data_IF_532628457841
#
_entry.id   IF_532628457841
#
_cell.length_a   1.000
_cell.length_b   1.000
_cell.length_c   1.000
_cell.angle_alpha   90.00
_cell.angle_beta   90.00
_cell.angle_gamma   90.00
#
_symmetry.space_group_name_H-M   'P 1'
#
loop_
_entity.id
_entity.type
_entity.pdbx_description
1 polymer ?
#
# COMPACT_ATOMS: atom_id res chain seq x y z
N UNK A 1 13.76 17.73 4.85
CA UNK A 1 13.27 18.58 4.38
C UNK A 1 12.15 19.29 5.08
N UNK A 2 12.13 20.43 5.15
CA UNK A 2 10.92 21.05 6.33
C UNK A 2 10.05 22.08 5.57
N UNK A 3 9.24 22.13 5.95
CA UNK A 3 8.18 23.41 5.71
C UNK A 3 8.77 25.05 6.87
N UNK A 4 9.30 25.81 6.40
CA UNK A 4 9.58 27.07 6.91
C UNK A 4 9.34 27.63 7.74
N UNK A 5 7.57 27.25 7.80
CA UNK A 5 6.71 28.11 9.12
C UNK A 5 6.57 27.39 10.18
N UNK A 6 7.50 25.86 10.50
CA UNK A 6 7.77 25.43 11.69
C UNK A 6 8.89 25.37 11.84
N UNK A 7 9.15 25.60 13.35
CA UNK A 7 10.06 25.90 13.66
C UNK A 7 10.60 25.06 15.03
N UNK A 8 9.47 24.06 15.50
CA UNK A 8 9.40 23.33 16.70
C UNK A 8 9.99 22.25 16.71
N UNK A 9 10.75 21.55 17.81
CA UNK A 9 11.75 20.47 17.45
C UNK A 9 10.56 19.06 17.49
N UNK A 10 11.47 18.33 16.77
CA UNK A 10 10.86 17.09 16.76
C UNK A 10 11.13 16.20 17.80
N UNK A 11 10.35 15.35 18.16
CA UNK A 11 10.21 14.42 19.22
C UNK A 11 10.58 13.30 18.78
N UNK A 12 11.47 12.25 20.12
CA UNK A 12 11.59 11.08 19.88
C UNK A 12 10.66 10.38 20.47
N UNK A 13 9.47 9.29 20.18
CA UNK A 13 8.65 8.60 20.70
C UNK A 13 8.51 7.10 20.43
N UNK A 14 8.32 6.31 20.93
CA UNK A 14 8.30 4.56 20.42
C UNK A 14 6.67 4.48 20.35
N UNK A 15 6.45 3.51 19.20
CA UNK A 15 4.77 4.02 18.72
C UNK A 15 3.64 3.51 20.02
N UNK A 16 3.95 2.89 20.99
CA UNK A 16 2.89 2.58 22.13
C UNK A 16 2.43 3.86 23.15
N UNK A 17 4.07 5.00 22.61
CA UNK A 17 3.77 6.26 23.31
C UNK A 17 2.39 7.01 22.66
N UNK A 18 2.22 6.99 21.10
CA UNK A 18 1.36 7.72 20.72
C UNK A 18 0.10 6.88 19.81
N UNK A 19 0.30 5.38 20.08
CA UNK A 19 -0.97 4.29 19.73
C UNK A 19 -0.98 3.51 20.18
N UNK A 20 -2.54 3.25 20.57
CA UNK A 20 -2.43 1.60 20.93
C UNK A 20 -2.65 0.71 19.88
N UNK A 21 -1.57 -0.27 20.17
CA UNK A 21 -1.58 -1.25 19.56
C UNK A 21 -2.71 -2.64 19.86
N UNK A 22 -3.03 -2.96 18.36
CA UNK A 22 -4.41 -4.55 19.14
C UNK A 22 -4.81 -3.94 19.97
N UNK A 23 -5.35 -2.80 20.08
CA UNK A 23 -6.66 -2.77 20.95
C UNK A 23 -7.52 -3.76 20.75
N UNK A 24 -8.78 -3.76 22.13
CA UNK A 24 -9.55 -5.04 22.55
C UNK A 24 -10.50 -4.74 21.27
N UNK A 25 -10.78 -5.89 20.54
CA UNK A 25 -11.82 -5.62 19.46
C UNK A 25 -13.19 -6.23 19.88
N UNK A 26 -14.29 -5.77 19.58
CA UNK A 26 -15.16 -5.79 19.51
C UNK A 26 -15.99 -7.25 18.90
N UNK A 27 -17.33 -7.84 19.64
CA UNK A 27 -18.02 -9.15 19.39
C UNK A 27 -17.77 -9.54 17.61
N UNK A 28 -17.73 -10.38 16.90
CA UNK A 28 -17.20 -10.90 15.48
C UNK A 28 -19.30 -10.87 15.42
N UNK A 29 -19.30 -9.54 14.21
CA UNK A 29 -21.03 -10.09 13.87
C UNK A 29 -21.15 -11.42 12.99
N UNK A 30 -21.90 -11.76 12.54
CA UNK A 30 -22.04 -13.18 12.10
C UNK A 30 -21.42 -13.03 10.10
N UNK A 31 -21.71 -11.75 9.78
CA UNK A 31 -21.12 -11.59 8.37
C UNK A 31 -20.68 -10.22 8.41
N UNK A 32 -18.99 -10.10 8.32
CA UNK A 32 -18.00 -8.95 8.07
C UNK A 32 -17.16 -9.32 6.62
N UNK A 33 -16.64 -8.02 6.29
CA UNK A 33 -16.02 -8.23 5.44
C UNK A 33 -14.42 -8.38 6.22
N UNK A 34 -13.82 -9.57 5.24
CA UNK A 34 -12.51 -9.70 5.70
C UNK A 34 -11.34 -8.92 5.26
N UNK A 35 -10.61 -8.68 5.66
CA UNK A 35 -8.98 -8.54 4.69
C UNK A 35 -7.57 -9.00 5.43
N UNK A 36 -7.42 -10.12 4.75
CA UNK A 36 -6.20 -10.97 4.78
C UNK A 36 -5.11 -10.31 4.34
N UNK A 37 -3.64 -10.84 4.41
CA UNK A 37 -2.68 -10.38 4.26
C UNK A 37 -2.80 -10.07 2.60
N UNK A 38 -3.39 -10.62 1.52
CA UNK A 38 -3.10 -10.71 0.14
C UNK A 38 -4.17 -9.69 0.07
N UNK A 39 -5.23 -9.29 0.57
CA UNK A 39 -6.43 -8.12 -0.11
C UNK A 39 -5.56 -6.87 0.15
N UNK A 40 -4.55 -6.64 0.52
CA UNK A 40 -3.87 -5.27 0.66
C UNK A 40 -2.67 -5.30 -0.64
N UNK A 41 -2.54 -4.50 -1.72
CA UNK A 41 -1.33 -4.37 -2.34
C UNK A 41 -1.10 -3.07 -2.18
N UNK A 42 0.62 -2.25 -1.76
CA UNK A 42 1.17 -1.40 -1.96
C UNK A 42 0.13 -0.27 -1.18
N UNK A 43 -0.62 -0.24 -0.26
CA UNK A 43 -1.40 0.44 0.31
C UNK A 43 -2.91 0.94 -0.05
N UNK A 44 -3.33 -0.12 -1.02
CA UNK A 44 -4.43 -0.19 -1.48
C UNK A 44 -5.33 -1.63 -1.74
N UNK A 45 -6.79 -1.74 -1.19
CA UNK A 45 -6.98 -2.75 -1.01
C UNK A 45 -7.46 -3.37 -2.17
N UNK A 46 -7.44 -4.27 -3.25
CA UNK A 46 -7.51 -5.02 -4.04
C UNK A 46 -8.59 -6.15 -3.60
N UNK A 47 -8.50 -6.49 -2.97
CA UNK A 47 -9.51 -7.51 -2.92
C UNK A 47 -10.88 -7.01 -1.63
N UNK A 48 -12.40 -7.36 -1.66
CA UNK A 48 -13.00 -7.48 -0.65
C UNK A 48 -13.97 -8.63 -0.97
N UNK A 49 -13.99 -9.04 0.46
CA UNK A 49 -14.26 -10.74 0.84
C UNK A 49 -15.41 -10.37 1.72
N UNK A 50 -16.58 -10.84 1.81
CA UNK A 50 -17.73 -11.00 2.44
C UNK A 50 -17.80 -12.57 3.20
N UNK A 51 -17.57 -12.68 4.32
CA UNK A 51 -17.16 -14.14 4.81
C UNK A 51 -18.50 -13.72 6.03
N UNK A 52 -18.95 -15.11 6.49
CA UNK A 52 -19.83 -15.84 7.42
C UNK A 52 -18.78 -15.98 8.55
N UNK A 53 -19.23 -15.60 9.61
CA UNK A 53 -18.52 -15.92 10.99
C UNK A 53 -17.87 -17.23 11.37
N UNK A 54 -18.86 -18.46 10.75
CA UNK A 54 -18.94 -20.09 10.67
C UNK A 54 -17.57 -20.36 9.84
N UNK A 55 -16.92 -19.99 9.03
CA UNK A 55 -16.38 -19.72 7.52
C UNK A 55 -15.10 -18.94 7.73
N UNK A 56 -14.88 -18.46 8.79
CA UNK A 56 -13.72 -17.70 9.24
C UNK A 56 -13.03 -18.37 9.70
N UNK A 57 -11.42 -17.86 8.83
CA UNK A 57 -10.73 -18.35 9.24
C UNK A 57 -9.84 -18.00 10.78
N UNK A 58 -9.31 -18.78 11.49
CA UNK A 58 -9.02 -18.57 12.93
C UNK A 58 -8.21 -17.17 12.90
N UNK A 59 -7.75 -16.63 12.14
CA UNK A 59 -6.79 -15.65 12.31
C UNK A 59 -7.85 -14.40 12.13
N UNK A 60 -8.73 -14.37 11.56
CA UNK A 60 -9.93 -13.22 11.68
C UNK A 60 -10.78 -12.98 12.81
N UNK A 61 -9.91 -12.02 13.90
CA UNK A 61 -9.92 -11.46 14.71
C UNK A 61 -9.44 -10.37 14.90
N UNK A 62 -9.41 -9.18 14.23
CA UNK A 62 -9.43 -7.90 14.60
C UNK A 62 -10.55 -7.06 13.96
N UNK A 63 -11.04 -6.86 14.74
CA UNK A 63 -12.66 -5.50 14.15
C UNK A 63 -11.72 -4.19 14.06
N UNK A 64 -11.97 -3.32 13.15
CA UNK A 64 -11.33 -2.42 12.65
C UNK A 64 -12.25 -1.12 12.49
N UNK A 65 -12.07 0.22 12.76
CA UNK A 65 -12.78 1.16 12.90
C UNK A 65 -11.84 2.11 11.86
N UNK A 66 -12.96 3.09 11.43
CA UNK A 66 -12.05 4.26 10.79
C UNK A 66 -10.74 4.74 10.92
N UNK A 67 -10.40 5.00 10.50
CA UNK A 67 -8.78 5.60 10.42
C UNK A 67 -7.70 4.42 11.10
N UNK A 68 -8.07 3.17 11.38
CA UNK A 68 -6.82 2.52 12.10
C UNK A 68 -6.16 2.03 10.62
N UNK A 69 -4.67 1.90 11.28
CA UNK A 69 -3.74 1.32 10.20
C UNK A 69 -3.55 -0.14 10.37
N UNK A 70 -3.38 -0.59 9.49
CA UNK A 70 -3.31 -1.80 9.61
C UNK A 70 -1.63 -2.09 9.20
N UNK A 71 -1.13 -2.15 9.66
CA UNK A 71 0.93 -2.85 9.65
C UNK A 71 1.12 -3.75 9.53
N UNK A 72 1.79 -4.70 8.23
CA UNK A 72 1.60 -6.06 7.63
C UNK A 72 3.50 -6.39 8.45
N UNK A 73 2.91 -7.13 9.48
CA UNK A 73 3.79 -7.97 10.76
C UNK A 73 4.65 -9.23 9.76
N UNK A 74 3.81 -9.75 9.11
CA UNK A 74 4.19 -11.22 7.92
C UNK A 74 4.84 -10.72 6.88
N UNK A 75 6.51 -10.77 6.42
CA UNK A 75 6.91 -9.69 5.40
C UNK A 75 7.01 -8.08 5.31
N UNK A 76 7.17 -7.54 6.24
CA UNK A 76 6.67 -6.25 6.57
C UNK A 76 8.07 -5.52 5.27
N UNK A 77 9.09 -6.36 4.68
CA UNK A 77 9.74 -5.55 3.40
C UNK A 77 8.26 -4.81 2.19
N UNK A 78 7.74 -5.66 2.35
CA UNK A 78 6.83 -5.49 1.28
C UNK A 78 5.89 -4.41 1.56
N UNK A 79 5.75 -4.02 2.37
CA UNK A 79 5.09 -2.71 2.80
C UNK A 79 3.52 -2.42 2.90
N UNK A 80 2.96 -3.50 2.55
CA UNK A 80 1.74 -3.81 2.76
C UNK A 80 0.33 -3.52 3.89
N UNK A 81 0.98 -1.91 4.17
CA UNK A 81 0.22 -1.22 4.89
C UNK A 81 -0.66 -0.41 4.56
N UNK A 82 -1.80 -0.86 5.35
CA UNK A 82 -3.33 0.32 4.93
C UNK A 82 -4.13 1.13 5.81
N UNK A 83 -4.47 1.85 6.07
CA UNK A 83 -5.42 2.82 6.25
C UNK A 83 -6.36 2.82 6.15
N UNK A 84 -7.45 1.89 7.37
CA UNK A 84 -8.69 1.90 7.04
C UNK A 84 -9.91 3.15 6.58
N UNK A 85 -10.29 3.05 5.36
CA UNK A 85 -10.62 4.22 5.13
C UNK A 85 -12.43 3.92 4.99
N UNK A 86 -13.55 4.14 5.69
CA UNK A 86 -15.13 3.89 5.21
C UNK A 86 -15.47 4.86 4.83
N UNK A 87 -15.07 4.28 3.71
CA UNK A 87 -16.18 4.85 2.19
C UNK A 87 -17.84 5.20 2.28
N UNK A 88 -18.19 4.43 3.17
CA UNK A 88 -19.83 3.69 2.72
C UNK A 88 -20.41 3.81 4.29
N UNK A 89 -21.64 4.25 4.12
CA UNK A 89 -23.09 4.04 5.18
C UNK A 89 -23.08 2.69 5.43
N UNK A 90 -22.65 1.58 5.06
CA UNK A 90 -22.93 0.44 5.27
C UNK A 90 -22.68 -0.13 6.95
N UNK A 91 -23.85 -0.44 7.25
CA UNK A 91 -23.20 -1.27 9.01
C UNK A 91 -22.35 -2.24 9.16
N UNK A 92 -21.55 -2.46 8.29
CA UNK A 92 -20.96 -3.56 7.67
C UNK A 92 -19.63 -3.82 8.86
N UNK A 93 -19.00 -5.05 9.82
CA UNK A 93 -18.10 -4.97 10.33
C UNK A 93 -16.90 -5.46 9.49
N UNK A 94 -15.76 -4.66 9.73
CA UNK A 94 -14.38 -4.78 8.82
C UNK A 94 -13.90 -5.54 10.12
N UNK A 95 -12.94 -6.88 9.22
CA UNK A 95 -12.00 -7.39 9.99
C UNK A 95 -10.85 -7.94 9.61
N UNK A 96 -9.86 -7.52 10.44
CA UNK A 96 -8.34 -7.89 9.69
C UNK A 96 -7.52 -8.94 10.15
N UNK A 97 -6.70 -9.59 9.69
CA UNK A 97 -6.11 -11.02 9.49
C UNK A 97 -5.23 -10.55 11.10
N UNK A 98 -4.79 -11.37 11.66
CA UNK A 98 -3.93 -11.26 13.17
C UNK A 98 -2.54 -11.53 12.52
N UNK A 99 -2.25 -11.27 11.49
CA UNK A 99 -1.10 -10.99 10.01
C UNK A 99 -0.51 -9.41 10.46
N UNK A 100 -1.48 -8.62 10.40
CA UNK A 100 -1.46 -6.83 10.78
C UNK A 100 -1.41 -6.86 12.48
N UNK A 101 -0.64 -6.17 12.55
CA UNK A 101 -1.04 -5.35 13.60
C UNK A 101 -1.91 -3.85 13.39
N UNK A 102 -3.09 -3.93 14.26
CA UNK A 102 -4.17 -3.09 14.52
C UNK A 102 -3.35 -1.68 15.47
N UNK A 103 -3.06 -0.64 14.50
CA UNK A 103 -3.00 0.51 15.16
C UNK A 103 -3.65 1.52 15.40
N UNK A 104 -4.35 1.97 16.55
CA UNK A 104 -5.81 3.41 16.44
C UNK A 104 -4.57 4.68 17.35
N UNK A 105 -4.35 5.60 16.78
CA UNK A 105 -3.64 6.32 17.02
C UNK A 105 -4.46 7.91 17.77
N UNK A 106 -4.01 8.66 18.38
CA UNK A 106 -4.91 9.83 18.67
C UNK A 106 -3.75 10.66 18.35
N UNK A 107 -2.92 10.62 17.25
CA UNK A 107 -2.30 11.26 16.35
C UNK A 107 -3.14 11.72 14.90
N UNK A 108 -2.14 12.40 13.83
CA UNK A 108 -2.90 12.37 12.62
C UNK A 108 -2.58 10.76 12.13
N UNK A 109 -3.61 9.90 11.46
CA UNK A 109 -3.51 8.24 11.51
C UNK A 109 -2.62 8.68 9.69
N UNK A 110 -3.27 9.59 9.14
CA UNK A 110 -2.23 9.48 7.61
C UNK A 110 -0.68 10.23 7.74
N UNK A 111 -0.42 11.10 8.95
CA UNK A 111 1.25 11.31 9.27
C UNK A 111 1.31 10.13 9.70
N UNK A 112 1.09 9.53 10.73
CA UNK A 112 1.23 8.34 11.54
C UNK A 112 1.40 6.67 9.89
N UNK A 113 0.68 6.82 9.56
CA UNK A 113 0.60 5.75 7.91
C UNK A 113 1.78 5.87 7.12
N UNK A 114 2.10 7.19 6.88
CA UNK A 114 3.51 8.11 5.94
C UNK A 114 4.50 7.29 6.61
N UNK A 115 4.94 7.81 8.36
CA UNK A 115 5.77 7.60 8.76
C UNK A 115 6.68 6.06 8.96
N UNK A 116 5.36 5.25 9.33
CA UNK A 116 5.74 3.91 9.38
C UNK A 116 5.98 3.15 7.91
N UNK A 117 5.68 3.76 6.65
CA UNK A 117 5.24 3.40 5.21
C UNK A 117 7.38 3.96 5.14
N UNK A 118 8.00 5.00 5.67
CA UNK A 118 9.25 5.50 5.53
C UNK A 118 10.59 4.49 6.18
N UNK A 119 11.64 4.38 4.61
CA UNK A 119 12.27 2.98 4.71
C UNK A 119 13.45 3.10 5.98
N UNK A 120 13.40 4.31 6.74
CA UNK A 120 14.07 4.32 8.48
C UNK A 120 13.10 3.62 9.09
N UNK A 121 12.03 4.17 9.34
CA UNK A 121 11.21 2.92 10.06
C UNK A 121 11.18 1.13 9.82
N UNK A 122 11.22 0.87 8.77
CA UNK A 122 10.95 -0.70 8.02
C UNK A 122 12.29 -0.76 8.16
N UNK A 123 13.66 -0.22 8.02
CA UNK A 123 15.01 -0.68 8.44
C UNK A 123 14.89 -1.44 9.97
N UNK A 124 14.12 -0.31 10.64
CA UNK A 124 14.15 -0.64 12.57
C UNK A 124 13.14 -1.69 12.69
N UNK A 125 11.96 -1.78 11.94
CA UNK A 125 11.44 -2.85 11.74
C UNK A 125 12.12 -4.38 11.06
N UNK A 126 12.70 -4.55 10.39
CA UNK A 126 13.49 -5.75 9.64
C UNK A 126 14.70 -6.10 10.58
N UNK A 127 15.04 -4.96 11.40
CA UNK A 127 16.52 -5.69 12.25
C UNK A 127 15.75 -6.38 13.62
N UNK A 128 14.26 -6.19 13.76
CA UNK A 128 13.43 -6.62 14.88
C UNK A 128 13.33 -8.30 14.71
N UNK A 129 12.61 -8.36 12.63
CA UNK A 129 11.95 -9.48 12.25
C UNK A 129 12.99 -10.74 13.09
N UNK A 130 11.89 -11.86 13.28
CA UNK A 130 12.50 -13.21 13.31
C UNK A 130 11.97 -14.28 12.37
N UNK A 131 12.71 -15.05 11.74
CA UNK A 131 12.86 -16.01 10.51
C UNK A 131 13.32 -15.70 8.70
N UNK A 132 13.91 -16.62 8.52
CA UNK A 132 14.72 -16.52 7.29
C UNK A 132 13.98 -16.47 6.46
N UNK A 133 13.06 -17.49 5.97
CA UNK A 133 12.50 -17.47 5.10
C UNK A 133 11.03 -16.57 5.47
N UNK A 134 10.29 -16.09 5.83
CA UNK A 134 9.31 -15.27 6.53
C UNK A 134 9.62 -14.31 7.39
N UNK A 135 10.02 -14.02 7.41
CA UNK A 135 10.45 -12.76 8.13
C UNK A 135 9.33 -12.34 9.34
N UNK A 136 8.85 -12.05 10.41
CA UNK A 136 8.08 -11.45 11.18
C UNK A 136 8.40 -11.01 12.40
N UNK A 137 7.72 -9.45 12.55
CA UNK A 137 7.62 -9.07 13.69
C UNK A 137 5.95 -9.06 14.38
N UNK A 138 6.92 -9.12 15.63
CA UNK A 138 5.50 -9.74 16.94
C UNK A 138 5.08 -8.13 17.35
N UNK A 139 4.15 -7.57 17.66
CA UNK A 139 3.35 -6.63 17.81
C UNK A 139 4.35 -5.69 19.13
N UNK A 140 4.48 -6.61 20.11
CA UNK A 140 5.48 -6.31 21.49
C UNK A 140 6.64 -5.23 20.71
N UNK A 141 7.20 -6.13 20.05
CA UNK A 141 8.49 -5.68 19.58
C UNK A 141 8.37 -4.20 18.34
N UNK A 142 6.57 -4.07 18.04
CA UNK A 142 6.75 -3.36 16.79
C UNK A 142 6.62 -2.17 17.35
N UNK A 143 5.92 -1.65 18.81
CA UNK A 143 5.10 -1.15 19.98
C UNK A 143 6.56 -0.12 20.38
N UNK A 144 7.64 -0.83 20.12
CA UNK A 144 8.82 -0.43 21.34
C UNK A 144 9.74 0.27 20.39
N UNK A 145 9.33 0.50 18.76
CA UNK A 145 10.07 0.92 18.04
C UNK A 145 10.21 2.47 17.95
N UNK A 146 11.47 3.05 17.92
CA UNK A 146 11.63 4.79 18.45
C UNK A 146 12.01 5.60 17.01
N UNK A 147 10.90 6.47 16.49
CA UNK A 147 11.26 7.23 15.87
C UNK A 147 11.13 8.44 16.31
N UNK A 148 11.94 9.54 15.38
CA UNK A 148 11.09 11.17 15.39
C UNK A 148 9.83 11.59 14.73
N UNK A 149 9.06 12.08 15.41
CA UNK A 149 7.83 12.96 14.97
C UNK A 149 7.92 14.06 15.47
N UNK A 150 6.55 14.80 14.63
CA UNK A 150 6.18 16.05 15.29
C UNK A 150 5.14 16.08 15.92
N UNK A 151 5.23 16.67 17.57
CA UNK A 151 4.04 16.85 18.26
C UNK A 151 2.88 17.88 17.77
N UNK A 152 3.39 18.60 16.55
CA UNK A 152 2.54 20.24 16.33
C UNK A 152 1.55 18.97 15.16
N UNK A 153 0.36 19.26 15.59
CA UNK A 153 -0.74 18.93 14.95
C UNK A 153 -1.03 19.73 13.23
N UNK A 154 -0.40 20.40 13.48
CA UNK A 154 -0.55 21.42 12.34
C UNK A 154 0.42 21.04 10.87
N UNK A 155 1.26 20.62 11.46
CA UNK A 155 2.62 19.97 10.80
C UNK A 155 2.16 18.58 10.11
N UNK A 156 1.77 17.94 11.27
CA UNK A 156 1.64 16.73 10.76
C UNK A 156 0.36 16.44 10.01
N UNK A 157 -0.43 17.33 9.70
CA UNK A 157 -1.60 17.66 8.71
C UNK A 157 -1.32 17.85 7.36
N UNK A 158 -0.12 19.19 7.56
CA UNK A 158 0.57 19.53 6.47
C UNK A 158 1.26 18.44 5.47
N UNK A 159 2.14 17.83 6.48
CA UNK A 159 2.66 17.13 6.17
C UNK A 159 1.79 15.63 4.96
N UNK A 160 1.28 15.20 5.84
CA UNK A 160 0.25 14.22 5.24
C UNK A 160 -0.44 14.28 4.18
N UNK A 161 -1.04 15.43 4.10
CA UNK A 161 -1.88 16.24 2.89
C UNK A 161 -0.86 15.87 1.98
N UNK A 162 0.72 16.61 2.17
CA UNK A 162 1.36 16.39 0.39
C UNK A 162 1.17 15.18 0.66
N UNK A 163 1.97 14.28 1.16
CA UNK A 163 2.14 12.74 0.99
C UNK A 163 1.19 12.07 0.17
N UNK A 164 -0.23 12.38 0.63
CA UNK A 164 -1.62 12.16 0.43
C UNK A 164 -1.73 12.09 -0.84
N UNK A 165 -1.78 13.64 -1.45
CA UNK A 165 -1.82 14.01 -2.78
C UNK A 165 -0.59 13.34 -3.92
N UNK A 166 0.96 13.11 -3.58
CA UNK A 166 1.08 12.61 -3.87
C UNK A 166 1.16 11.01 -4.42
N UNK A 167 0.42 10.13 -3.45
CA UNK A 167 -0.19 8.87 -3.46
C UNK A 167 -0.80 8.97 -4.24
N UNK A 168 -2.05 10.05 -4.41
CA UNK A 168 -3.25 9.87 -4.96
C UNK A 168 -2.98 9.90 -6.78
N UNK A 169 -2.28 10.44 -6.64
CA UNK A 169 -1.29 11.36 -8.28
C UNK A 169 -0.69 10.32 -8.84
N UNK A 170 0.03 9.48 -7.93
CA UNK A 170 1.01 8.14 -8.13
C UNK A 170 -0.25 7.00 -8.90
N UNK A 171 -1.14 7.09 -7.82
CA UNK A 171 -2.17 5.32 -8.25
C UNK A 171 -2.79 5.86 -9.21
N UNK A 172 -3.56 7.28 -9.78
CA UNK A 172 -4.17 7.70 -10.65
C UNK A 172 -3.01 7.43 -12.63
N UNK A 173 -1.88 7.96 -12.26
CA UNK A 173 -0.97 7.62 -12.83
C UNK A 173 -0.83 6.18 -13.21
N UNK A 174 -0.67 5.09 -12.17
CA UNK A 174 -0.86 3.71 -12.18
C UNK A 174 -1.77 3.02 -13.34
N UNK A 175 -3.12 4.04 -12.80
CA UNK A 175 -4.46 3.62 -13.78
C UNK A 175 -4.53 3.86 -15.04
N UNK A 176 -3.73 4.73 -14.98
CA UNK A 176 -4.10 5.49 -16.83
C UNK A 176 -2.91 4.60 -17.49
N UNK A 177 -1.18 4.02 -17.14
CA UNK A 177 -0.99 3.24 -17.28
C UNK A 177 -1.24 2.27 -17.88
N UNK A 178 -2.32 1.27 -16.63
CA UNK A 178 -3.10 0.07 -16.84
C UNK A 178 -3.85 0.08 -17.94
N UNK A 179 -4.59 0.66 -17.73
CA UNK A 179 -6.05 1.40 -19.05
C UNK A 179 -4.90 1.18 -20.78
N UNK A 180 -4.10 2.11 -20.95
CA UNK A 180 -3.21 2.29 -21.61
C UNK A 180 -2.71 0.62 -22.42
N UNK A 181 -1.86 0.45 -21.56
CA UNK A 181 -1.58 -1.21 -21.68
C UNK A 181 -3.03 -2.04 -21.80
N UNK A 182 -3.67 -2.34 -21.07
CA UNK A 182 -5.23 -2.98 -22.28
C UNK A 182 -5.33 -2.72 -23.48
N UNK A 183 -5.24 -1.60 -23.74
CA UNK A 183 -6.10 -0.49 -24.99
C UNK A 183 -4.54 -1.18 -26.34
N UNK A 184 -3.15 -1.08 -25.75
CA UNK A 184 -2.76 -1.87 -26.69
C UNK A 184 -2.70 -3.34 -27.09
N UNK A 185 -2.70 -4.27 -25.94
CA UNK A 185 -3.18 -5.87 -26.48
C UNK A 185 -4.66 -6.09 -26.65
N UNK A 186 -5.66 -5.00 -26.73
CA UNK A 186 -6.84 -5.25 -26.93
C UNK A 186 -6.71 -4.74 -28.65
N UNK A 187 -5.80 -3.75 -29.04
CA UNK A 187 -5.56 -3.52 -30.19
C UNK A 187 -4.99 -4.30 -31.27
N UNK A 188 -3.77 -4.89 -30.51
CA UNK A 188 -2.56 -6.08 -30.98
C UNK A 188 -3.96 -7.09 -31.71
N UNK A 189 -4.75 -7.90 -30.87
CA UNK A 189 -5.22 -9.10 -30.90
C UNK A 189 -6.10 -8.65 -31.55
N UNK A 190 -7.04 -7.22 -32.01
CA UNK A 190 -7.59 -7.14 -33.04
C UNK A 190 -6.88 -7.11 -34.59
N UNK A 191 -6.07 -6.50 -34.35
CA UNK A 191 -5.36 -6.51 -35.93
C UNK A 191 -4.62 -8.12 -36.07
N UNK A 192 -4.45 -9.15 -35.17
CA UNK A 192 -3.93 -10.20 -35.47
C UNK A 192 -4.81 -11.00 -36.10
N UNK A 193 -6.40 -11.11 -35.01
CA UNK A 193 -7.59 -11.62 -35.12
C UNK A 193 -8.29 -11.48 -36.90
N UNK A 194 -7.86 -9.88 -37.22
CA UNK A 194 -8.83 -9.34 -38.30
C UNK A 194 -8.21 -9.96 -39.43
N UNK A 195 -7.18 -11.32 -39.99
CA UNK A 195 -7.71 -12.13 -41.09
C UNK A 195 -7.01 -11.16 -42.24
N UNK A 196 -6.50 -10.30 -41.93
CA UNK A 196 -5.60 -9.83 -43.31
C UNK A 196 -4.68 -10.53 -44.06
N UNK A 197 -4.46 -11.46 -44.85
CA UNK A 197 -3.34 -12.41 -45.12
C UNK A 197 -2.26 -11.33 -45.73
N UNK A 198 -0.70 -11.64 -44.89
CA UNK A 198 0.54 -11.03 -45.82
C UNK A 198 0.46 -9.60 -45.33
N UNK A 199 0.02 -9.64 -44.28
CA UNK A 199 1.47 -7.70 -43.75
C UNK A 199 2.38 -8.84 -43.15
N UNK A 200 3.73 -9.30 -43.74
CA UNK A 200 4.65 -9.52 -42.51
C UNK A 200 5.36 -8.35 -42.20
N UNK A 201 5.81 -8.78 -40.90
CA UNK A 201 6.51 -7.37 -40.49
C UNK A 201 7.84 -6.76 -40.74
N UNK A 202 8.15 -7.46 -41.60
CA UNK A 202 9.24 -6.60 -42.36
C UNK A 202 8.32 -5.72 -43.94
N UNK A 203 7.04 -5.92 -44.32
CA UNK A 203 6.75 -5.26 -45.09
C UNK A 203 5.85 -4.24 -44.17
N UNK A 204 5.34 -4.18 -42.95
CA UNK A 204 5.35 -3.03 -42.02
C UNK A 204 6.71 -1.42 -41.38
N UNK A 205 7.67 -2.60 -41.79
CA UNK A 205 9.05 -1.97 -41.28
C UNK A 205 9.79 -1.19 -42.16
N UNK A 206 9.48 -1.98 -43.57
CA UNK A 206 9.79 -0.99 -45.14
C UNK A 206 8.92 0.28 -45.68
N UNK A 207 7.54 0.55 -44.37
CA UNK A 207 6.81 1.66 -44.92
C UNK A 207 7.37 2.53 -43.78
N UNK A 208 8.45 2.41 -43.09
CA UNK A 208 8.68 3.64 -42.22
C UNK A 208 10.11 4.15 -42.73
N UNK A 209 10.77 4.94 -42.97
CA UNK A 209 12.08 5.20 -43.57
C UNK A 209 13.01 5.16 -42.26
N UNK A 210 14.12 4.60 -42.68
CA UNK A 210 15.34 4.01 -41.89
C UNK A 210 15.61 5.03 -40.59
N UNK A 211 15.08 6.02 -40.28
CA UNK A 211 15.59 6.94 -39.07
C UNK A 211 15.03 6.45 -38.08
N UNK A 212 13.86 5.51 -37.77
CA UNK A 212 13.18 5.18 -36.76
C UNK A 212 13.89 3.76 -36.21
N UNK A 213 14.54 2.96 -37.03
CA UNK A 213 14.94 1.79 -36.89
C UNK A 213 16.27 1.99 -36.40
N UNK A 214 16.80 3.21 -36.60
CA UNK A 214 18.44 3.78 -36.30
C UNK A 214 18.77 3.98 -34.96
N UNK A 215 17.41 4.46 -33.96
CA UNK A 215 17.17 5.02 -33.00
C UNK A 215 16.80 3.43 -31.86
N UNK A 216 16.17 2.76 -32.63
CA UNK A 216 16.41 1.76 -31.79
C UNK A 216 16.91 0.74 -31.70
N UNK A 217 17.85 0.39 -32.45
CA UNK A 217 19.10 -0.63 -32.23
C UNK A 217 20.05 0.13 -31.61
N UNK A 218 20.59 1.48 -31.12
CA UNK A 218 21.27 1.77 -30.74
C UNK A 218 20.86 2.07 -29.00
N UNK A 219 19.70 1.66 -29.07
CA UNK A 219 19.34 1.35 -27.48
C UNK A 219 19.40 0.30 -26.70
N UNK A 220 20.31 -0.89 -28.10
CA UNK A 220 20.40 -2.31 -27.20
C UNK A 220 21.50 -2.67 -27.35
N UNK A 221 22.70 -2.10 -27.70
CA UNK A 221 24.06 -2.47 -27.82
C UNK A 221 24.98 -1.65 -26.52
N UNK A 222 24.34 -2.26 -25.12
CA UNK A 222 25.20 -1.17 -23.77
C UNK A 222 24.74 -2.44 -22.92
N UNK A 223 25.24 -3.28 -23.03
CA UNK A 223 25.34 -4.41 -21.77
C UNK A 223 26.93 -5.24 -21.96
#
# INVERSE_FOLDING_TARGET
>A
MRFPEFSGEWEMASLQDIAAINPKSDQLQNTFIYIDLEAVEKGELRKIQEIMREEAPSRAQRVINNNDILFQCVRPYQKNNYIHKILNTSNQQWVASTGYAQIRTTESPNYIYHLLNTDGFNRKVMVRCTGSSYPAINSEDLATIRFYYTPDKKEQFKISRLLDLIDERIATQNKIIEKLQSLIKGLAAQLTQSGTPNIRLCDCLECHSSTLLENCVSVTGSY
#
